data_IF_556345406308
#
_entry.id   IF_556345406308
#
_cell.length_a   1.000
_cell.length_b   1.000
_cell.length_c   1.000
_cell.angle_alpha   90.00
_cell.angle_beta   90.00
_cell.angle_gamma   90.00
#
_symmetry.space_group_name_H-M   'P 1'
#
loop_
_entity.id
_entity.type
_entity.pdbx_description
1 polymer ?
#
# COMPACT_ATOMS: atom_id res chain seq x y z
N UNK A 1 -45.58 -2.46 -37.16
CA UNK A 1 -44.29 -1.30 -36.71
C UNK A 1 -44.23 -1.53 -35.54
N UNK A 2 -43.65 -2.37 -34.70
CA UNK A 2 -42.11 -1.93 -34.76
C UNK A 2 -41.80 -1.26 -33.95
N UNK A 3 -41.35 -0.42 -33.10
CA UNK A 3 -40.58 -1.32 -32.24
C UNK A 3 -40.18 -1.07 -30.80
N UNK A 4 -39.41 -2.34 -30.32
CA UNK A 4 -38.68 -2.81 -28.92
C UNK A 4 -37.78 -1.81 -28.82
N UNK A 5 -38.21 -0.80 -27.65
CA UNK A 5 -36.88 -0.28 -26.79
C UNK A 5 -36.87 -0.91 -25.84
N UNK A 6 -36.04 -2.33 -25.66
CA UNK A 6 -35.20 -3.00 -24.48
C UNK A 6 -34.01 -1.78 -24.35
N UNK A 7 -34.51 -1.92 -23.10
CA UNK A 7 -33.14 -0.72 -22.66
C UNK A 7 -32.79 -1.57 -21.24
N UNK A 8 -30.96 -1.71 -21.64
CA UNK A 8 -30.36 -2.64 -21.18
C UNK A 8 -30.12 -1.02 -19.73
N UNK A 9 -31.14 -1.22 -18.51
CA UNK A 9 -30.26 -0.68 -17.52
C UNK A 9 -28.64 -1.12 -17.37
N UNK A 10 -27.65 -0.27 -17.69
CA UNK A 10 -26.84 -0.51 -17.84
C UNK A 10 -25.69 -0.93 -16.46
N UNK A 11 -25.47 -2.52 -15.54
CA UNK A 11 -25.36 -2.32 -14.39
C UNK A 11 -24.47 -0.89 -13.96
N UNK A 12 -25.12 -0.50 -12.86
CA UNK A 12 -24.08 0.32 -11.72
C UNK A 12 -23.10 -0.83 -11.54
N UNK A 13 -21.39 -0.48 -11.85
CA UNK A 13 -20.57 -0.94 -12.15
C UNK A 13 -20.23 -1.06 -10.80
N UNK A 14 -20.52 -2.43 -9.78
CA UNK A 14 -19.48 -2.19 -8.17
C UNK A 14 -18.16 -1.76 -8.46
N UNK A 15 -18.17 -0.41 -8.32
CA UNK A 15 -16.72 -0.06 -8.05
C UNK A 15 -15.78 -1.01 -7.16
N UNK A 16 -14.98 -1.51 -7.60
CA UNK A 16 -14.73 -2.31 -6.82
C UNK A 16 -13.57 -1.27 -6.43
N UNK A 17 -13.27 -0.62 -4.88
CA UNK A 17 -12.44 -0.12 -5.30
C UNK A 17 -11.79 -1.24 -4.83
N UNK A 18 -10.24 -1.34 -5.58
CA UNK A 18 -8.74 -2.16 -5.54
C UNK A 18 -8.60 -1.80 -4.33
N UNK A 19 -8.81 -2.70 -2.67
CA UNK A 19 -8.66 -2.00 -1.26
C UNK A 19 -7.95 -3.70 -1.77
N UNK A 20 -6.52 -3.46 -1.60
CA UNK A 20 -5.38 -4.06 -1.24
C UNK A 20 -6.10 -5.77 -0.14
N UNK A 21 -5.74 -7.11 -0.67
CA UNK A 21 -6.64 -7.75 -0.57
C UNK A 21 -6.93 -8.17 1.11
N UNK A 22 -7.56 -8.59 1.66
CA UNK A 22 -7.77 -8.73 3.03
C UNK A 22 -6.30 -9.52 3.72
N UNK A 23 -6.09 -10.14 3.00
CA UNK A 23 -5.01 -10.96 3.62
C UNK A 23 -3.65 -9.97 3.87
N UNK A 24 -3.11 -8.95 2.69
CA UNK A 24 -2.11 -8.22 2.33
C UNK A 24 -2.11 -7.30 3.88
N UNK A 25 -3.26 -6.38 3.84
CA UNK A 25 -3.90 -5.43 4.83
C UNK A 25 -3.45 -5.93 6.11
N UNK A 26 -3.75 -7.59 6.32
CA UNK A 26 -4.10 -7.93 8.28
C UNK A 26 -2.48 -7.93 8.06
N UNK A 27 -1.69 -8.74 7.04
CA UNK A 27 -0.28 -9.07 7.32
C UNK A 27 0.16 -7.40 7.44
N UNK A 28 0.09 -6.77 6.80
CA UNK A 28 0.70 -5.18 7.46
C UNK A 28 0.61 -4.54 8.37
N UNK A 29 -0.82 -4.88 8.99
CA UNK A 29 -1.29 -4.97 10.33
C UNK A 29 -0.29 -5.38 11.34
N UNK A 30 -0.30 -6.35 11.26
CA UNK A 30 0.39 -7.35 12.39
C UNK A 30 2.25 -6.95 12.12
N UNK A 31 2.48 -6.65 11.17
CA UNK A 31 3.68 -5.77 10.75
C UNK A 31 3.82 -4.57 11.29
N UNK A 32 2.62 -3.76 11.09
CA UNK A 32 3.30 -2.40 11.65
C UNK A 32 3.24 -2.35 13.25
N UNK A 33 2.01 -3.39 13.87
CA UNK A 33 1.55 -3.37 15.42
C UNK A 33 3.38 -4.39 15.92
N UNK A 34 4.45 -5.02 15.09
CA UNK A 34 5.54 -5.46 15.21
C UNK A 34 6.57 -4.60 15.82
N UNK A 35 6.57 -3.44 15.03
CA UNK A 35 6.87 -2.35 14.79
C UNK A 35 6.88 -1.65 15.44
N UNK A 36 6.23 -1.41 15.86
CA UNK A 36 5.67 -0.46 17.31
C UNK A 36 5.91 -0.88 18.50
N UNK A 37 6.01 -2.26 18.59
CA UNK A 37 6.00 -2.43 20.03
C UNK A 37 7.82 -2.82 20.11
N UNK A 38 8.54 -2.76 19.42
CA UNK A 38 9.97 -3.30 18.83
C UNK A 38 10.42 -1.51 19.56
N UNK A 39 9.90 -0.63 19.66
CA UNK A 39 9.98 0.99 19.13
C UNK A 39 9.60 0.91 21.08
N UNK A 40 8.51 0.92 21.27
CA UNK A 40 8.70 0.72 22.94
C UNK A 40 9.19 0.25 23.46
N UNK A 41 9.61 -0.90 23.11
CA UNK A 41 10.45 -1.57 24.09
C UNK A 41 11.90 -0.91 24.55
N UNK A 42 12.20 -0.69 22.64
CA UNK A 42 13.79 0.23 22.67
C UNK A 42 13.85 1.34 23.42
N UNK A 43 12.60 2.44 24.00
CA UNK A 43 12.13 4.04 24.36
C UNK A 43 12.28 2.92 25.88
N UNK A 44 11.78 2.59 26.05
CA UNK A 44 11.61 2.23 27.66
C UNK A 44 13.15 1.90 28.03
N UNK A 45 13.86 0.74 27.65
CA UNK A 45 15.26 0.75 27.14
C UNK A 45 16.26 1.51 27.93
N UNK A 46 15.66 2.43 26.61
CA UNK A 46 17.04 3.75 26.72
C UNK A 46 16.21 5.10 27.59
N UNK A 47 15.76 4.88 27.79
CA UNK A 47 15.32 6.20 28.60
C UNK A 47 14.21 5.70 30.51
N UNK A 48 13.82 4.55 30.24
CA UNK A 48 13.55 3.83 31.61
C UNK A 48 13.94 3.01 32.28
N UNK A 49 15.22 2.47 31.96
CA UNK A 49 16.46 1.65 33.02
C UNK A 49 16.40 1.88 33.99
N UNK A 50 16.14 2.86 34.62
CA UNK A 50 15.94 2.87 36.40
C UNK A 50 15.55 2.28 37.01
N UNK A 51 15.15 1.07 37.75
CA UNK A 51 14.34 0.30 39.05
C UNK A 51 14.34 -0.52 39.33
N UNK A 52 14.73 -1.61 38.13
CA UNK A 52 14.32 -3.16 38.80
C UNK A 52 15.96 -3.87 38.39
N UNK A 53 16.29 -3.88 39.78
CA UNK A 53 18.06 -4.29 39.54
C UNK A 53 18.12 -6.03 39.52
N UNK A 54 16.89 -6.21 37.96
CA UNK A 54 17.24 -7.85 37.57
C UNK A 54 17.39 -7.88 36.36
N UNK A 55 18.01 -7.01 35.31
CA UNK A 55 18.13 -7.14 33.79
C UNK A 55 19.60 -7.05 34.05
N UNK A 56 20.50 -7.90 33.86
CA UNK A 56 21.75 -8.01 33.94
C UNK A 56 22.49 -7.76 32.42
N UNK A 57 21.19 -8.32 31.09
CA UNK A 57 21.61 -7.93 29.59
C UNK A 57 20.89 -7.27 28.96
N UNK A 58 20.47 -6.00 29.01
CA UNK A 58 20.00 -4.62 29.16
C UNK A 58 20.75 -4.77 27.23
N UNK A 59 21.64 -4.89 26.97
CA UNK A 59 22.31 -4.92 25.55
C UNK A 59 21.69 -6.38 24.65
N UNK A 60 21.79 -7.30 25.00
CA UNK A 60 21.09 -8.67 24.31
C UNK A 60 19.41 -7.94 23.94
N UNK A 61 18.67 -7.38 25.22
CA UNK A 61 17.60 -7.35 25.44
C UNK A 61 17.11 -6.17 23.75
N UNK A 62 17.98 -5.01 24.00
CA UNK A 62 18.32 -3.81 22.89
C UNK A 62 18.65 -4.64 21.57
N UNK A 63 19.16 -5.41 21.58
CA UNK A 63 19.83 -6.03 20.46
C UNK A 63 18.70 -6.93 20.02
N UNK A 64 17.91 -7.67 20.06
CA UNK A 64 16.80 -8.43 19.92
C UNK A 64 15.43 -7.91 19.85
N UNK A 65 15.33 -6.53 20.47
CA UNK A 65 14.66 -5.94 20.02
C UNK A 65 14.49 -5.14 18.69
N UNK A 66 15.91 -4.46 18.24
CA UNK A 66 16.46 -3.56 17.31
C UNK A 66 16.27 -4.72 16.25
N UNK A 67 16.63 -5.59 15.98
CA UNK A 67 16.44 -6.68 15.09
C UNK A 67 15.34 -6.68 14.77
N UNK A 68 14.15 -7.25 15.74
CA UNK A 68 12.60 -7.06 15.49
C UNK A 68 12.66 -5.67 14.65
N UNK A 69 12.81 -5.02 15.18
CA UNK A 69 12.13 -3.33 14.44
C UNK A 69 12.73 -3.29 12.73
N UNK A 70 13.97 -3.56 12.88
CA UNK A 70 14.31 -4.19 11.47
C UNK A 70 14.04 -4.63 10.21
N UNK A 71 13.78 -6.10 11.25
CA UNK A 71 12.78 -6.74 10.22
C UNK A 71 11.35 -6.71 10.32
N UNK A 72 11.20 -5.87 11.00
CA UNK A 72 9.18 -6.02 10.35
C UNK A 72 9.32 -4.29 9.65
N UNK A 73 10.39 -3.24 9.63
CA UNK A 73 10.48 -2.69 8.90
C UNK A 73 10.59 -2.77 7.30
N UNK A 74 11.53 -3.71 7.55
CA UNK A 74 12.21 -3.72 6.07
C UNK A 74 10.63 -4.79 5.18
N UNK A 75 10.63 -6.27 5.88
CA UNK A 75 9.24 -6.45 5.55
C UNK A 75 8.17 -5.79 5.16
N UNK A 76 7.69 -4.85 5.80
CA UNK A 76 6.60 -4.00 5.31
C UNK A 76 7.04 -2.98 4.41
N UNK A 77 8.34 -2.67 3.97
CA UNK A 77 9.05 -1.77 3.02
C UNK A 77 9.08 -2.46 1.40
N UNK A 78 9.49 -4.20 1.42
CA UNK A 78 9.81 -5.23 0.48
C UNK A 78 8.08 -5.18 0.42
N UNK A 79 6.71 -5.83 0.88
CA UNK A 79 5.54 -5.74 0.62
C UNK A 79 5.11 -4.66 -0.23
N UNK A 80 5.63 -3.59 0.20
CA UNK A 80 4.57 -2.33 -0.40
C UNK A 80 5.02 -2.16 -1.37
N UNK A 81 6.18 -2.50 -1.64
CA UNK A 81 7.09 -2.02 -3.14
C UNK A 81 6.43 -3.11 -4.12
N UNK A 82 6.60 -4.48 -3.53
CA UNK A 82 5.89 -5.74 -4.65
C UNK A 82 4.61 -5.74 -4.81
N UNK A 83 3.53 -5.08 -3.71
CA UNK A 83 2.75 -5.46 -4.29
C UNK A 83 1.41 -4.39 -3.84
N UNK A 84 1.66 -3.24 -3.44
CA UNK A 84 1.20 -2.22 -3.06
C UNK A 84 0.87 -1.46 -3.96
N UNK A 85 1.71 -1.72 -5.64
CA UNK A 85 1.54 -0.98 -6.81
C UNK A 85 0.77 -1.60 -7.81
N UNK A 86 -0.09 -2.50 -7.54
CA UNK A 86 -1.19 -3.73 -8.04
C UNK A 86 -1.82 -2.47 -8.16
N UNK A 87 -2.51 -1.21 -7.43
CA UNK A 87 -3.57 -0.33 -7.57
C UNK A 87 -3.36 1.10 -8.71
N UNK A 88 -1.91 0.70 -9.35
CA UNK A 88 -1.20 2.15 -9.53
C UNK A 88 -1.52 1.90 -11.58
N UNK A 89 -1.32 0.06 -11.82
CA UNK A 89 -1.11 0.22 -13.35
C UNK A 89 -2.97 -0.03 -13.95
N UNK A 90 -3.63 0.91 -13.92
CA UNK A 90 -5.06 0.96 -14.76
C UNK A 90 -5.29 2.36 -15.09
N UNK A 91 -4.35 2.72 -15.27
CA UNK A 91 -4.34 4.13 -15.94
C UNK A 91 -3.00 4.78 -17.56
N UNK A 92 -2.85 4.14 -18.06
CA UNK A 92 -1.63 4.51 -19.28
C UNK A 92 -2.25 3.76 -20.35
N UNK A 93 -3.99 3.76 -20.78
CA UNK A 93 -4.46 3.31 -22.23
C UNK A 93 -5.64 3.98 -22.42
N UNK A 94 -5.24 4.89 -23.54
CA UNK A 94 -5.76 5.94 -24.06
C UNK A 94 -5.19 7.33 -24.72
N UNK A 95 -4.31 6.72 -25.80
CA UNK A 95 -3.80 7.99 -26.78
C UNK A 95 -5.20 7.70 -27.74
N UNK A 96 -5.06 9.38 -27.79
CA UNK A 96 -6.15 10.10 -28.86
C UNK A 96 -5.29 9.57 -29.95
N UNK A 97 -5.79 9.14 -30.89
CA UNK A 97 -6.01 9.25 -32.58
C UNK A 97 -6.30 10.58 -32.94
N UNK A 98 -5.29 11.55 -33.58
CA UNK A 98 -5.79 13.07 -34.09
C UNK A 98 -6.00 12.05 -35.26
N UNK A 99 -7.51 11.46 -35.73
CA UNK A 99 -8.65 11.13 -36.54
C UNK A 99 -8.17 12.99 -37.63
N UNK A 100 -7.93 13.20 -38.55
CA UNK A 100 -8.26 14.15 -39.08
C UNK A 100 -9.30 15.55 -39.37
N UNK A 101 -8.75 16.31 -39.25
CA UNK A 101 -9.78 17.41 -40.38
C UNK A 101 -8.90 18.36 -41.46
N UNK A 102 -9.58 18.51 -42.78
CA UNK A 102 -8.67 18.82 -43.78
C UNK A 102 -9.00 20.40 -43.94
N UNK A 103 -7.97 21.41 -43.97
CA UNK A 103 -8.04 22.44 -44.27
C UNK A 103 -6.92 22.62 -45.43
N UNK A 104 -6.78 22.38 -46.44
CA UNK A 104 -5.95 23.30 -47.26
C UNK A 104 -6.76 24.34 -47.72
N UNK A 105 -5.93 25.50 -47.12
CA UNK A 105 -5.83 26.78 -48.19
C UNK A 105 -4.74 27.25 -48.55
N UNK A 106 -4.55 26.82 -50.20
CA UNK A 106 -3.86 27.32 -50.99
C UNK A 106 -4.28 28.76 -51.46
N UNK A 107 -3.61 29.92 -50.89
CA UNK A 107 -3.30 31.01 -51.23
C UNK A 107 -2.12 31.72 -50.96
N UNK A 108 -1.33 32.71 -51.86
CA UNK A 108 -1.17 32.44 -52.98
C UNK A 108 0.57 33.34 -53.58
#
# INVERSE_FOLDING_TARGET
MAEDTNTPEAGAGQEAQQQLPPLFNATLARLSADREEALAVLEMLFNRSVGIGEHTDIVGEITKAAKNLAGATGTIQVLSQTFGQQGQQAQTEGGPQVVGDPNISTEG
#
